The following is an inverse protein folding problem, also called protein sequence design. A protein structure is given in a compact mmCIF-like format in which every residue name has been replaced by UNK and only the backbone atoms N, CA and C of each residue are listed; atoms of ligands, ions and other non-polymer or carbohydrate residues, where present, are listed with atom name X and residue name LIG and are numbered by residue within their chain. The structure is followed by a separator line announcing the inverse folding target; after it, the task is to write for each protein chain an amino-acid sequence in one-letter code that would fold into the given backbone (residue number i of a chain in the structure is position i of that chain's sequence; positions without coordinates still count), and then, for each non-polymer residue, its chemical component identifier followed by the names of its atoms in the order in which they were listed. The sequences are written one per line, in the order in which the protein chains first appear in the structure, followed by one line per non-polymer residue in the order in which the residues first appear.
data_IF_958454629038
#
_entry.id   IF_958454629038
#
_cell.length_a   1.000
_cell.length_b   1.000
_cell.length_c   1.000
_cell.angle_alpha   90.00
_cell.angle_beta   90.00
_cell.angle_gamma   90.00
#
_symmetry.space_group_name_H-M   'P 1'
#
loop_
_entity.id
_entity.type
_entity.pdbx_description
1 polymer ?
#
# COMPACT_ATOMS: atom_id res chain seq x y z
N UNK A 1 -8.31 13.00 34.69
CA UNK A 1 -8.82 12.08 33.89
C UNK A 1 -9.41 12.42 32.75
N UNK A 2 -10.11 13.39 32.35
CA UNK A 2 -10.37 13.78 30.71
C UNK A 2 -9.28 13.73 29.77
N UNK A 3 -7.90 13.83 30.02
CA UNK A 3 -6.61 14.04 29.32
C UNK A 3 -6.02 12.52 28.96
N UNK A 4 -5.88 11.93 30.11
CA UNK A 4 -5.67 10.60 30.23
C UNK A 4 -6.52 9.52 29.15
N UNK A 5 -7.83 10.04 29.50
CA UNK A 5 -8.60 9.29 28.37
C UNK A 5 -8.60 9.26 26.59
N UNK A 6 -8.40 10.78 26.42
CA UNK A 6 -7.95 11.37 24.99
C UNK A 6 -6.81 11.10 24.68
N UNK A 7 -5.99 10.72 25.52
CA UNK A 7 -3.87 10.52 25.00
C UNK A 7 -4.08 9.03 24.84
N UNK A 8 -4.56 7.83 25.34
CA UNK A 8 -4.95 6.73 25.35
C UNK A 8 -5.93 5.91 24.06
N UNK A 9 -7.07 6.91 23.61
CA UNK A 9 -7.46 6.91 22.90
C UNK A 9 -7.18 7.18 21.08
N UNK A 10 -6.03 8.16 21.58
CA UNK A 10 -5.07 8.68 20.10
C UNK A 10 -4.14 7.56 19.92
N UNK A 11 -3.49 6.94 21.25
CA UNK A 11 -2.37 5.86 21.38
C UNK A 11 -2.96 4.31 20.28
N UNK A 12 -4.22 4.14 20.87
CA UNK A 12 -4.94 3.17 20.88
C UNK A 12 -5.15 3.09 18.89
N UNK A 13 -5.59 4.03 18.53
CA UNK A 13 -5.92 5.00 17.23
C UNK A 13 -4.63 4.90 16.34
N UNK A 14 -3.59 5.15 16.84
CA UNK A 14 -2.06 4.75 15.96
C UNK A 14 -1.49 3.28 16.20
N UNK A 15 -1.79 2.40 17.22
CA UNK A 15 -1.50 1.47 17.11
C UNK A 15 -2.21 0.70 15.96
N UNK A 16 -3.55 1.14 16.14
CA UNK A 16 -4.44 0.28 15.40
C UNK A 16 -4.32 0.58 13.90
N UNK A 17 -4.13 1.89 13.61
CA UNK A 17 -3.23 2.38 12.43
C UNK A 17 -2.20 1.66 11.68
N UNK A 18 -1.32 1.73 12.63
CA UNK A 18 0.06 0.71 12.53
C UNK A 18 -0.67 -0.59 11.64
N UNK A 19 -1.44 -1.63 12.56
CA UNK A 19 -1.54 -2.85 12.28
C UNK A 19 -2.43 -3.15 10.99
N UNK A 20 -3.88 -2.48 11.24
CA UNK A 20 -4.32 -1.76 9.99
C UNK A 20 -3.39 -1.94 8.29
N UNK A 21 -2.73 -0.67 8.52
CA UNK A 21 -1.45 -0.48 7.54
C UNK A 21 -0.48 -1.33 7.26
N UNK A 22 -0.34 -2.56 8.22
CA UNK A 22 0.75 -3.31 7.85
C UNK A 22 0.02 -4.51 7.35
N UNK A 23 -0.78 -4.91 7.61
CA UNK A 23 -2.00 -6.13 6.94
C UNK A 23 -2.11 -5.56 5.40
N UNK A 24 -2.70 -4.05 5.24
CA UNK A 24 -3.41 -3.59 4.03
C UNK A 24 -2.06 -3.64 3.05
N UNK A 25 -1.00 -2.86 3.21
CA UNK A 25 0.62 -3.12 2.62
C UNK A 25 0.32 -4.47 2.22
N UNK A 26 1.02 -5.39 3.40
CA UNK A 26 0.79 -7.09 3.16
C UNK A 26 0.08 -7.37 2.19
N UNK A 27 -1.13 -6.74 1.65
CA UNK A 27 -2.13 -7.61 0.73
C UNK A 27 -1.87 -6.62 -0.34
N UNK A 28 -1.38 -5.61 -0.40
CA UNK A 28 -1.06 -4.87 -1.99
C UNK A 28 0.13 -5.43 -2.49
N UNK A 29 0.88 -5.82 -1.25
CA UNK A 29 2.36 -6.40 -2.14
C UNK A 29 2.04 -8.09 -2.27
N UNK A 30 1.12 -8.64 -1.80
CA UNK A 30 0.75 -10.20 -2.51
C UNK A 30 0.04 -9.97 -3.64
N UNK A 31 -0.21 -9.05 -3.98
CA UNK A 31 -1.00 -8.45 -5.84
C UNK A 31 -0.07 -8.37 -6.50
N UNK A 32 1.46 -8.02 -6.09
CA UNK A 32 2.49 -7.94 -7.14
C UNK A 32 2.70 -8.85 -8.14
N UNK A 33 2.53 -10.28 -7.44
CA UNK A 33 3.18 -11.71 -8.13
C UNK A 33 1.95 -11.97 -9.13
N UNK A 34 0.96 -11.38 -9.10
CA UNK A 34 -0.42 -11.96 -9.78
C UNK A 34 -0.14 -11.56 -11.29
N UNK A 35 0.52 -10.45 -11.67
CA UNK A 35 0.39 -9.89 -12.73
C UNK A 35 1.01 -10.87 -13.47
N UNK A 36 2.46 -11.44 -13.77
CA UNK A 36 2.52 -11.92 -14.34
C UNK A 36 1.96 -13.93 -14.42
N UNK A 37 1.45 -14.47 -13.23
CA UNK A 37 0.85 -15.58 -12.93
C UNK A 37 -0.58 -15.83 -13.71
N UNK A 38 -1.46 -14.64 -14.27
CA UNK A 38 -2.70 -14.64 -14.85
C UNK A 38 -2.24 -15.13 -16.57
N UNK A 39 -1.22 -15.09 -16.64
CA UNK A 39 -0.72 -15.43 -18.01
C UNK A 39 -0.27 -17.03 -18.04
N UNK A 40 -0.42 -17.77 -17.27
CA UNK A 40 0.35 -19.05 -17.13
C UNK A 40 -0.69 -20.23 -16.77
N UNK A 41 -1.11 -20.59 -17.49
CA UNK A 41 -2.23 -21.61 -16.63
C UNK A 41 -2.04 -22.51 -16.06
N UNK A 42 -0.90 -23.12 -15.81
CA UNK A 42 -0.37 -23.78 -14.49
C UNK A 42 -0.37 -23.34 -13.53
N UNK A 43 -0.05 -21.68 -13.25
CA UNK A 43 0.19 -20.98 -11.88
C UNK A 43 -1.46 -20.65 -12.01
N UNK A 44 -2.61 -20.69 -12.22
CA UNK A 44 -3.68 -20.20 -11.96
C UNK A 44 -4.22 -20.54 -10.58
N UNK A 45 -3.56 -22.04 -10.04
CA UNK A 45 -4.22 -22.02 -9.05
C UNK A 45 -3.61 -21.86 -8.11
N UNK A 46 -2.40 -21.58 -7.76
CA UNK A 46 -1.53 -20.61 -6.85
C UNK A 46 -1.86 -18.89 -6.89
N UNK A 47 -2.32 -18.46 -8.12
CA UNK A 47 -2.59 -17.25 -8.51
C UNK A 47 -4.11 -16.95 -7.85
N UNK A 48 -4.86 -17.98 -7.58
CA UNK A 48 -6.30 -18.15 -6.98
C UNK A 48 -6.08 -17.75 -5.55
N UNK A 49 -4.84 -18.64 -4.79
CA UNK A 49 -4.64 -18.28 -3.53
C UNK A 49 -4.11 -17.65 -3.12
N UNK A 50 -3.33 -16.72 -3.56
CA UNK A 50 -2.31 -15.31 -3.29
C UNK A 50 -3.15 -14.32 -3.90
N UNK A 51 -4.28 -14.38 -4.51
CA UNK A 51 -5.31 -13.51 -4.74
C UNK A 51 -6.71 -13.62 -3.70
N UNK A 52 -6.71 -14.74 -3.27
CA UNK A 52 -7.55 -14.75 -1.65
C UNK A 52 -7.13 -14.23 -0.52
N UNK A 53 -5.70 -14.90 -0.08
CA UNK A 53 -5.23 -14.24 0.56
C UNK A 53 -4.84 -12.40 0.75
N UNK A 54 -4.40 -12.07 -0.71
CA UNK A 54 -4.30 -10.40 -0.84
C UNK A 54 -5.70 -9.78 -0.07
N UNK A 55 -6.66 -10.45 -1.04
CA UNK A 55 -8.17 -9.86 -0.40
C UNK A 55 -8.29 -10.07 1.30
N UNK A 56 -7.96 -11.21 1.70
CA UNK A 56 -8.42 -11.22 2.76
C UNK A 56 -7.52 -10.20 3.77
N UNK A 57 -6.14 -10.16 3.66
CA UNK A 57 -5.54 -9.13 3.98
C UNK A 57 -5.74 -7.36 4.11
N UNK A 58 -6.43 -7.40 3.06
CA UNK A 58 -6.51 -5.80 2.70
C UNK A 58 -7.85 -5.60 3.48
N UNK A 59 -9.11 -6.37 3.16
CA UNK A 59 -10.42 -6.66 4.28
C UNK A 59 -10.18 -6.93 5.78
N UNK A 60 -9.35 -7.82 5.97
CA UNK A 60 -8.58 -7.46 7.26
C UNK A 60 -8.08 -6.04 8.19
N UNK A 61 -7.38 -5.16 6.89
CA UNK A 61 -6.87 -3.68 7.53
C UNK A 61 -7.95 -3.00 7.67
N UNK A 62 -8.85 -3.07 6.49
CA UNK A 62 -9.99 -2.25 6.60
C UNK A 62 -11.17 -2.66 7.66
N UNK A 63 -11.11 -3.93 8.37
CA UNK A 63 -12.16 -4.46 9.52
C UNK A 63 -11.41 -3.64 10.79
N UNK A 64 -10.29 -3.58 10.92
CA UNK A 64 -9.22 -3.36 12.31
C UNK A 64 -9.74 -1.44 12.20
N UNK A 65 -9.61 -0.78 10.85
CA UNK A 65 -9.83 0.74 11.47
C UNK A 65 -11.61 0.67 10.96
N UNK A 66 -12.12 -0.28 10.68
CA UNK A 66 -13.78 0.32 10.74
C UNK A 66 -14.18 -0.24 12.42
N UNK A 67 -14.07 -1.04 12.74
CA UNK A 67 -14.20 -1.75 14.43
C UNK A 67 -13.76 -0.57 15.09
N UNK A 68 -12.69 -0.11 15.04
CA UNK A 68 -12.04 0.33 15.83
C UNK A 68 -12.54 2.42 15.59
N UNK A 69 -12.62 2.71 14.77
CA UNK A 69 -13.00 3.92 14.26
C UNK A 69 -14.73 4.05 14.22
N UNK A 70 -15.63 3.36 14.03
CA UNK A 70 -17.38 3.24 13.66
C UNK A 70 -17.24 3.83 12.38
N UNK A 71 -16.52 4.11 11.40
CA UNK A 71 -16.41 5.14 10.77
C UNK A 71 -16.37 4.26 8.91
N UNK A 72 -16.80 3.77 8.39
CA UNK A 72 -16.50 3.58 7.30
C UNK A 72 -15.54 4.40 6.22
N UNK A 73 -15.82 5.38 6.38
CA UNK A 73 -15.63 6.73 5.69
C UNK A 73 -14.29 6.54 6.19
N UNK A 74 -13.86 6.69 7.34
CA UNK A 74 -12.57 6.92 7.97
C UNK A 74 -11.42 6.14 7.62
N UNK A 75 -12.46 4.30 7.70
CA UNK A 75 -11.36 3.39 7.01
C UNK A 75 -10.90 3.65 5.99
N UNK A 76 -11.89 3.85 4.71
CA UNK A 76 -11.75 4.21 3.23
C UNK A 76 -10.70 5.02 3.32
N UNK A 77 -10.61 6.63 3.81
CA UNK A 77 -9.79 7.35 2.93
C UNK A 77 -8.71 7.41 4.15
N UNK A 78 -8.32 6.85 5.51
CA UNK A 78 -6.89 5.69 5.65
C UNK A 78 -6.39 5.41 4.29
N UNK A 79 -7.38 4.07 4.15
CA UNK A 79 -6.27 3.24 3.40
C UNK A 79 -6.78 3.71 2.33
N UNK A 80 -7.25 4.74 1.44
CA UNK A 80 -6.90 5.30 0.13
C UNK A 80 -5.68 5.92 0.51
N UNK A 81 -5.67 6.99 1.22
CA UNK A 81 -4.21 7.64 1.43
C UNK A 81 -2.60 6.66 1.88
N UNK A 82 -3.19 5.12 2.26
CA UNK A 82 -2.14 4.14 2.50
C UNK A 82 -1.76 4.21 0.73
N UNK A 83 -2.82 3.93 0.14
CA UNK A 83 -2.46 3.49 -1.38
C UNK A 83 -2.16 4.19 -2.23
N UNK A 84 -2.44 5.70 -2.09
CA UNK A 84 -1.99 6.58 -2.81
C UNK A 84 -0.66 7.13 -2.31
N UNK A 85 0.47 6.91 -1.65
CA UNK A 85 1.52 7.35 -0.85
C UNK A 85 2.79 6.37 -1.86
N UNK A 86 2.56 4.97 -2.14
CA UNK A 86 3.33 4.02 -2.63
C UNK A 86 2.69 4.52 -4.16
N UNK A 87 1.75 5.15 -4.71
CA UNK A 87 1.64 5.05 -5.98
C UNK A 87 1.68 6.53 -6.20
N UNK A 88 2.32 7.20 -5.70
CA UNK A 88 2.47 8.74 -5.81
C UNK A 88 4.59 8.50 -5.63
N UNK A 89 4.66 7.79 -4.84
CA UNK A 89 6.06 7.51 -4.63
C UNK A 89 6.70 6.94 -5.84
N UNK A 90 6.05 6.35 -6.53
CA UNK A 90 6.48 5.37 -7.91
C UNK A 90 6.47 6.17 -9.12
N UNK A 91 5.57 7.04 -9.03
CA UNK A 91 5.13 8.40 -10.23
C UNK A 91 6.63 8.90 -9.65
N UNK A 92 6.91 9.34 -8.49
CA UNK A 92 7.84 10.23 -8.66
C UNK A 92 9.47 9.51 -9.14
N UNK A 93 9.58 8.47 -8.23
CA UNK A 93 10.41 7.73 -9.19
C UNK A 93 10.77 7.63 -10.52
N UNK A 94 9.52 7.73 -11.23
CA UNK A 94 9.52 7.30 -13.05
C UNK A 94 9.86 8.52 -13.10
N UNK A 95 9.60 9.63 -12.55
CA UNK A 95 9.75 11.14 -13.38
C UNK A 95 11.12 11.64 -12.94
N UNK A 96 11.86 10.70 -11.61
CA UNK A 96 13.18 12.07 -10.86
C UNK A 96 13.90 10.86 -10.44
N UNK A 97 14.72 9.69 -11.76
CA UNK A 97 15.95 8.98 -11.65
C UNK A 97 17.05 9.64 -10.83
N UNK A 98 17.19 10.81 -11.32
CA UNK A 98 18.53 11.69 -10.87
C UNK A 98 18.34 11.92 -9.54
N UNK A 99 17.26 11.96 -8.71
CA UNK A 99 16.98 12.23 -7.20
C UNK A 99 16.51 11.39 -6.35
N UNK A 100 16.43 10.29 -7.16
CA UNK A 100 16.51 8.96 -6.13
C UNK A 100 17.61 8.52 -6.30
N UNK A 101 18.33 8.53 -7.09
CA UNK A 101 19.91 8.38 -6.86
C UNK A 101 19.95 8.98 -5.55
N UNK A 102 20.01 10.23 -5.66
CA UNK A 102 20.42 11.71 -4.32
C UNK A 102 19.85 10.79 -3.48
N UNK A 103 18.35 10.63 -3.33
CA UNK A 103 17.43 10.55 -1.99
C UNK A 103 18.08 8.68 -1.30
N UNK A 104 18.45 8.32 -2.16
CA UNK A 104 19.05 6.89 -1.77
C UNK A 104 19.89 6.72 -1.54
N UNK A 105 20.89 7.90 -1.68
CA UNK A 105 22.54 8.10 -1.15
C UNK A 105 22.54 8.72 0.30
N UNK A 106 21.83 9.06 0.32
CA UNK A 106 21.46 9.33 2.12
C UNK A 106 21.37 8.40 2.54
N UNK A 107 21.09 7.03 2.31
CA UNK A 107 20.78 5.77 3.16
C UNK A 107 22.06 5.05 3.17
N UNK A 108 23.06 5.60 2.18
CA UNK A 108 24.42 4.94 2.03
C UNK A 108 25.04 4.53 0.92
N UNK A 109 25.90 4.04 0.66
CA UNK A 109 26.44 3.98 -0.95
C UNK A 109 25.79 2.46 -1.19
N UNK A 110 25.07 2.58 -2.10
CA UNK A 110 24.40 1.09 -2.74
C UNK A 110 25.21 -0.09 -3.19
N UNK A 111 24.88 -1.07 -2.79
CA UNK A 111 25.36 -2.24 -3.96
C UNK A 111 25.18 -2.37 -5.19
N UNK A 112 25.95 -2.79 -6.57
CA UNK A 112 25.16 -2.50 -7.93
C UNK A 112 24.13 -3.57 -8.12
N UNK A 113 23.97 -4.45 -7.34
CA UNK A 113 22.68 -5.36 -7.56
C UNK A 113 21.53 -4.43 -7.02
N UNK A 114 21.40 -3.71 -6.66
CA UNK A 114 20.17 -2.86 -6.41
C UNK A 114 20.40 -1.61 -7.51
N UNK A 115 21.13 -1.03 -7.64
CA UNK A 115 21.29 -0.03 -9.01
C UNK A 115 20.58 -0.66 -10.18
N UNK A 116 21.20 -2.20 -10.82
CA UNK A 116 20.73 -2.99 -11.72
C UNK A 116 18.99 -3.47 -11.76
N UNK A 117 18.57 -4.06 -10.24
CA UNK A 117 17.52 -4.24 -10.05
C UNK A 117 16.29 -3.33 -10.59
N UNK A 118 16.58 -1.42 -9.85
CA UNK A 118 16.01 -0.63 -9.90
C UNK A 118 15.79 -0.22 -11.95
N UNK A 119 16.90 -0.39 -12.42
CA UNK A 119 16.90 -0.15 -13.49
C UNK A 119 16.11 -0.68 -14.73
N UNK A 120 15.73 -2.56 -13.60
CA UNK A 120 15.18 -3.38 -14.71
C UNK A 120 13.66 -3.23 -14.69
N UNK A 121 13.31 -2.45 -13.18
CA UNK A 121 11.81 -2.68 -12.70
C UNK A 121 11.12 -1.18 -12.47
N UNK A 122 11.96 -0.65 -12.35
CA UNK A 122 11.59 1.02 -12.46
C UNK A 122 10.87 1.58 -13.62
N UNK A 123 11.41 1.42 -14.79
CA UNK A 123 10.24 1.62 -16.30
C UNK A 123 9.09 0.71 -16.37
N UNK A 124 8.86 -0.45 -15.11
CA UNK A 124 7.50 -1.33 -15.31
C UNK A 124 6.54 -1.07 -14.01
N UNK A 125 7.19 0.15 -13.11
CA UNK A 125 6.78 0.59 -11.84
C UNK A 125 5.51 1.32 -12.26
N UNK A 126 5.18 1.96 -13.52
CA UNK A 126 4.38 2.98 -13.79
C UNK A 126 2.75 2.49 -13.77
N UNK A 127 2.58 0.96 -13.93
CA UNK A 127 1.45 0.52 -14.17
C UNK A 127 1.05 -0.06 -12.65
N UNK A 128 1.74 -0.58 -11.81
CA UNK A 128 1.60 -0.23 -10.73
C UNK A 128 1.39 0.62 -10.09
N UNK A 129 1.90 2.18 -10.23
CA UNK A 129 1.61 2.80 -9.58
C UNK A 129 0.21 3.64 -9.96
N UNK A 130 -0.17 3.20 -11.36
CA UNK A 130 -1.26 3.85 -11.90
C UNK A 130 -2.22 2.88 -11.25
N UNK A 131 -2.43 1.95 -10.83
CA UNK A 131 -3.26 0.70 -10.07
C UNK A 131 -3.27 1.09 -8.75
N UNK A 132 -2.09 1.31 -8.01
CA UNK A 132 -2.48 2.18 -6.67
C UNK A 132 -2.81 2.97 -6.21
N UNK A 133 -2.65 4.57 -7.79
CA UNK A 133 -3.25 5.65 -7.32
C UNK A 133 -4.74 5.77 -7.78
N UNK A 134 -5.07 4.63 -8.75
CA UNK A 134 -6.48 4.31 -9.36
C UNK A 134 -7.63 4.16 -8.00
N UNK A 135 -6.78 3.21 -7.05
CA UNK A 135 -7.64 2.15 -6.21
C UNK A 135 -7.72 3.62 -4.70
N UNK A 136 -6.41 4.16 -4.82
CA UNK A 136 -6.24 5.10 -3.79
C UNK A 136 -7.37 5.92 -3.97
N UNK A 137 -7.64 6.88 -4.92
CA UNK A 137 -8.47 7.66 -5.22
C UNK A 137 -10.21 7.26 -5.01
N UNK A 138 -10.06 5.68 -5.23
CA UNK A 138 -11.49 5.90 -5.03
C UNK A 138 -12.29 5.49 -3.91
N UNK A 139 -11.24 5.04 -2.94
CA UNK A 139 -11.13 4.67 -1.63
C UNK A 139 -11.23 6.39 -1.10
N UNK A 140 -10.83 6.84 -1.57
CA UNK A 140 -10.77 8.73 -0.91
C UNK A 140 -12.43 9.02 -1.49
N UNK A 141 -12.13 9.04 -2.32
CA UNK A 141 -13.49 9.35 -3.11
C UNK A 141 -14.85 8.87 -2.74
N UNK A 142 -14.98 7.47 -2.24
CA UNK A 142 -15.78 6.87 -1.79
C UNK A 142 -16.16 7.13 -0.28
N UNK A 143 -15.10 7.96 0.37
CA UNK A 143 -15.15 7.76 1.70
C UNK A 143 -15.78 9.30 2.02
N UNK A 144 -15.67 10.02 0.75
CA UNK A 144 -16.50 11.88 0.60
C UNK A 144 -17.68 11.30 0.44
N UNK A 145 -18.33 10.00 -0.07
CA UNK A 145 -19.59 10.21 -0.11
C UNK A 145 -20.26 9.77 1.03
N UNK A 146 -21.81 10.39 0.77
CA UNK A 146 -22.76 10.49 1.96
C UNK A 146 -23.03 8.89 2.25
#
# INVERSE_FOLDING_TARGET
MKVQKRVAEFFGLQVIKFFAGAFYIAGLTALIPLFPLVFSPSQLVEAKYSLGTAFGLIFLGFLFLFWFSGSSKLACRVLGFMTLAPGLLGVFLLYSRVNLSKFLYVFGEWSPFVESYLEANVPRAWLLAGVYIIVGVVLVWVSARK
#
